data_IF_987756524323
#
_entry.id   IF_987756524323
#
_cell.length_a   1.000
_cell.length_b   1.000
_cell.length_c   1.000
_cell.angle_alpha   90.00
_cell.angle_beta   90.00
_cell.angle_gamma   90.00
#
_symmetry.space_group_name_H-M   'P 1'
#
loop_
_entity.id
_entity.type
_entity.pdbx_description
1 polymer ?
#
# COMPACT_ATOMS: atom_id res chain seq x y z
N UNK A 1 41.30 -24.70 8.45
CA UNK A 1 40.10 -23.28 8.74
C UNK A 1 39.34 -22.28 7.56
N UNK A 2 38.20 -22.66 7.78
CA UNK A 2 37.18 -22.07 6.31
C UNK A 2 37.31 -20.47 7.11
N UNK A 3 37.45 -19.71 6.04
CA UNK A 3 37.32 -18.46 6.33
C UNK A 3 36.07 -18.35 5.83
N UNK A 4 34.60 -18.40 7.10
CA UNK A 4 33.45 -18.08 6.76
C UNK A 4 33.46 -16.46 5.93
N UNK A 5 32.65 -16.10 4.75
CA UNK A 5 32.60 -15.22 4.08
C UNK A 5 31.84 -14.05 5.19
N UNK A 6 32.58 -12.94 5.00
CA UNK A 6 31.57 -12.17 5.67
C UNK A 6 31.06 -11.39 5.03
N UNK A 7 29.49 -11.07 6.03
CA UNK A 7 28.36 -10.78 5.84
C UNK A 7 27.96 -9.52 4.94
N UNK A 8 27.08 -9.71 3.82
CA UNK A 8 26.99 -8.55 3.40
C UNK A 8 25.55 -7.63 3.80
N UNK A 9 26.32 -6.80 4.76
CA UNK A 9 25.81 -5.70 5.45
C UNK A 9 24.33 -5.01 4.94
N UNK A 10 25.34 -4.58 3.64
CA UNK A 10 24.20 -4.14 2.66
C UNK A 10 23.14 -4.53 2.51
N UNK A 11 22.78 -5.59 1.60
CA UNK A 11 21.91 -6.27 1.33
C UNK A 11 21.02 -7.10 3.00
N UNK A 12 21.66 -7.16 3.78
CA UNK A 12 20.66 -7.04 5.33
C UNK A 12 19.81 -5.87 5.53
N UNK A 13 20.62 -5.09 5.52
CA UNK A 13 20.29 -3.59 6.13
C UNK A 13 18.86 -3.58 4.95
N UNK A 14 19.51 -3.70 3.83
CA UNK A 14 17.65 -3.17 2.65
C UNK A 14 16.86 -4.09 2.86
N UNK A 15 17.60 -5.39 3.73
CA UNK A 15 16.22 -6.70 3.40
C UNK A 15 15.46 -5.87 4.63
N UNK A 16 15.77 -5.80 5.95
CA UNK A 16 15.46 -5.54 7.05
C UNK A 16 14.49 -3.91 7.23
N UNK A 17 14.83 -2.90 5.71
CA UNK A 17 14.27 -1.90 5.80
C UNK A 17 13.09 -2.55 5.00
N UNK A 18 13.05 -3.18 4.35
CA UNK A 18 12.04 -3.73 3.28
C UNK A 18 10.64 -4.38 4.28
N UNK A 19 11.15 -5.05 4.74
CA UNK A 19 10.28 -5.68 6.07
C UNK A 19 10.03 -5.12 7.29
N UNK A 20 10.56 -4.09 7.48
CA UNK A 20 10.44 -2.77 8.55
C UNK A 20 9.25 -2.41 7.86
N UNK A 21 9.03 -1.61 6.68
CA UNK A 21 8.21 -0.88 5.80
C UNK A 21 7.13 -2.14 5.07
N UNK A 22 7.08 -3.32 4.77
CA UNK A 22 6.35 -4.24 4.75
C UNK A 22 5.41 -4.13 5.89
N UNK A 23 5.88 -4.53 7.03
CA UNK A 23 5.01 -4.58 8.40
C UNK A 23 3.87 -3.20 8.60
N UNK A 24 5.11 -2.13 8.46
CA UNK A 24 4.24 -1.00 8.25
C UNK A 24 2.29 -1.01 7.74
N UNK A 25 2.79 -1.28 6.53
CA UNK A 25 1.87 -1.03 5.45
C UNK A 25 0.65 -1.98 5.85
N UNK A 26 1.05 -3.49 6.01
CA UNK A 26 0.12 -4.44 6.95
C UNK A 26 -0.70 -3.76 7.62
N UNK A 27 0.43 -3.72 8.89
CA UNK A 27 -0.41 -3.16 10.07
C UNK A 27 -1.30 -1.58 9.92
N UNK A 28 -1.08 -0.64 9.15
CA UNK A 28 -1.83 0.10 8.64
C UNK A 28 -3.40 -0.08 7.84
N UNK A 29 -3.14 -0.92 6.75
CA UNK A 29 -4.14 -1.66 6.34
C UNK A 29 -5.16 -2.12 6.90
N UNK A 30 -4.89 -3.37 7.89
CA UNK A 30 -5.35 -3.87 8.48
C UNK A 30 -5.90 -3.37 9.79
N UNK A 31 -5.37 -1.97 10.71
CA UNK A 31 -6.14 -1.40 11.31
C UNK A 31 -7.15 -0.66 11.02
N UNK A 32 -7.20 -0.15 9.69
CA UNK A 32 -8.52 0.56 9.28
C UNK A 32 -9.49 0.30 8.88
N UNK A 33 -9.39 -1.24 9.06
CA UNK A 33 -10.49 -2.32 8.57
C UNK A 33 -11.75 -2.20 9.88
N UNK A 34 -11.20 -1.80 10.78
CA UNK A 34 -12.34 -1.66 12.09
C UNK A 34 -13.09 -0.62 11.71
N UNK A 35 -13.07 0.51 11.07
CA UNK A 35 -13.51 1.31 10.54
C UNK A 35 -14.42 1.04 9.10
N UNK A 36 -13.80 -0.07 8.21
CA UNK A 36 -14.05 -0.10 6.55
C UNK A 36 -15.29 -1.58 7.05
N UNK A 37 -15.18 -2.16 7.54
CA UNK A 37 -15.68 -3.75 7.79
C UNK A 37 -17.50 -3.13 8.57
N UNK A 38 -16.81 -2.69 9.72
CA UNK A 38 -17.99 -2.51 10.81
C UNK A 38 -19.68 -1.80 10.54
N UNK A 39 -19.26 -0.77 9.99
CA UNK A 39 -20.75 0.41 8.91
C UNK A 39 -19.49 1.25 8.77
N UNK A 40 -21.07 2.21 8.38
CA UNK A 40 -20.76 3.23 7.27
C UNK A 40 -19.57 4.41 8.34
N UNK A 41 -19.49 5.34 7.19
CA UNK A 41 -17.75 6.61 7.94
C UNK A 41 -18.02 7.79 7.21
N UNK A 42 -17.72 8.44 7.89
CA UNK A 42 -17.73 10.17 7.24
C UNK A 42 -17.35 10.06 5.83
N UNK A 43 -15.66 9.35 5.68
CA UNK A 43 -15.04 9.41 4.69
C UNK A 43 -15.97 8.75 3.26
N UNK A 44 -16.26 7.65 3.35
CA UNK A 44 -17.31 6.87 2.51
C UNK A 44 -18.50 7.38 2.48
N UNK A 45 -19.12 8.37 3.45
CA UNK A 45 -20.63 9.11 3.21
C UNK A 45 -20.27 10.12 2.23
N UNK A 46 -19.59 11.11 2.64
CA UNK A 46 -18.66 12.42 1.86
C UNK A 46 -18.25 11.93 0.36
N UNK A 47 -17.64 10.76 0.21
CA UNK A 47 -17.23 10.49 -1.22
C UNK A 47 -18.45 9.75 -1.97
N UNK A 48 -19.33 8.74 -1.29
CA UNK A 48 -20.66 8.39 -2.18
C UNK A 48 -21.58 9.24 -2.17
N UNK A 49 -21.66 11.10 -1.95
CA UNK A 49 -22.41 11.68 -2.06
C UNK A 49 -21.84 12.95 -3.03
N UNK A 50 -20.48 12.84 -3.00
CA UNK A 50 -19.87 13.12 -3.99
C UNK A 50 -19.92 12.53 -5.89
N UNK A 51 -19.48 11.38 -5.20
CA UNK A 51 -19.42 9.95 -7.04
C UNK A 51 -20.70 9.48 -7.19
N UNK A 52 -21.93 9.41 -6.22
CA UNK A 52 -22.90 9.32 -6.97
C UNK A 52 -22.86 7.18 -6.42
N UNK A 53 -21.78 6.94 -6.36
CA UNK A 53 -21.93 5.04 -5.75
C UNK A 53 -22.09 5.04 -4.31
N UNK A 54 -23.03 3.55 -4.31
CA UNK A 54 -23.32 3.71 -3.22
C UNK A 54 -22.21 3.14 -2.23
N UNK A 55 -22.24 3.83 -0.78
CA UNK A 55 -21.17 3.93 0.45
C UNK A 55 -21.12 2.52 0.61
N UNK A 56 -21.72 1.35 1.41
CA UNK A 56 -21.70 -0.01 1.40
C UNK A 56 -20.36 -0.42 0.23
N UNK A 57 -20.89 -0.94 -0.73
CA UNK A 57 -20.11 -1.48 -2.30
C UNK A 57 -18.76 -0.50 -2.30
N UNK A 58 -18.62 0.55 -2.24
CA UNK A 58 -17.61 1.69 -2.53
C UNK A 58 -16.03 1.59 -1.27
N UNK A 59 -17.25 1.21 -0.06
CA UNK A 59 -16.23 0.97 1.56
C UNK A 59 -15.80 -0.31 1.32
N UNK A 60 -16.55 -1.15 1.02
CA UNK A 60 -16.08 -2.95 0.84
C UNK A 60 -15.61 -3.37 0.14
N UNK A 61 -15.56 -2.39 -1.02
CA UNK A 61 -14.20 -2.50 -2.23
C UNK A 61 -12.90 -1.78 -2.08
N UNK A 62 -13.02 -0.78 -1.15
CA UNK A 62 -11.38 -0.13 -0.43
C UNK A 62 -10.54 -1.52 0.35
N UNK A 63 -12.23 -1.44 1.54
CA UNK A 63 -11.41 -2.64 2.20
C UNK A 63 -10.85 -4.08 1.62
N UNK A 64 -11.76 -4.66 0.67
CA UNK A 64 -11.24 -5.54 -0.23
C UNK A 64 -9.64 -5.34 -0.64
N UNK A 65 -9.58 -4.73 -1.04
CA UNK A 65 -7.90 -4.12 -1.41
C UNK A 65 -7.49 -4.10 -0.66
N UNK A 66 -7.39 -3.42 0.28
CA UNK A 66 -6.09 -3.12 1.66
C UNK A 66 -5.82 -4.36 1.91
N UNK A 67 -7.00 -5.46 2.17
CA UNK A 67 -6.74 -6.73 2.70
C UNK A 67 -5.87 -7.56 2.04
N UNK A 68 -6.03 -7.67 0.51
CA UNK A 68 -5.23 -8.13 -0.64
C UNK A 68 -4.02 -7.36 -0.23
N UNK A 69 -3.77 -6.39 -0.12
CA UNK A 69 -2.82 -5.48 -0.24
C UNK A 69 -1.60 -5.90 1.05
N UNK A 70 -1.83 -6.08 1.80
CA UNK A 70 -1.58 -6.40 3.27
C UNK A 70 -1.07 -7.64 3.31
N UNK A 71 -2.06 -8.65 2.47
CA UNK A 71 -1.49 -10.33 2.58
C UNK A 71 -0.68 -10.39 1.48
N UNK A 72 -0.35 -9.26 0.43
CA UNK A 72 0.82 -9.55 -0.67
C UNK A 72 2.04 -9.07 -0.38
N UNK A 73 2.30 -7.90 0.44
CA UNK A 73 3.34 -6.82 1.35
C UNK A 73 4.09 -8.36 2.24
N UNK A 74 3.04 -9.24 2.81
CA UNK A 74 3.98 -9.77 4.09
C UNK A 74 4.25 -10.94 3.33
N UNK A 75 4.19 -11.64 1.74
CA UNK A 75 4.56 -12.55 1.18
C UNK A 75 5.79 -12.51 0.48
N UNK A 76 6.43 -12.94 0.71
CA UNK A 76 8.22 -12.87 0.23
C UNK A 76 8.39 -12.36 -1.29
N UNK A 77 7.63 -13.61 -1.65
CA UNK A 77 7.42 -13.78 -3.39
C UNK A 77 6.16 -12.90 -3.90
N UNK A 78 5.89 -12.07 -3.38
CA UNK A 78 5.13 -10.95 -3.91
C UNK A 78 4.69 -9.62 -3.62
N UNK A 79 5.68 -9.30 -2.55
CA UNK A 79 6.40 -8.70 -1.49
C UNK A 79 6.47 -6.80 -2.45
N UNK A 80 7.14 -7.14 -3.66
CA UNK A 80 7.02 -5.83 -4.17
C UNK A 80 5.72 -5.45 -4.89
N UNK A 81 5.01 -6.81 -5.15
CA UNK A 81 3.60 -6.38 -5.94
C UNK A 81 2.67 -5.78 -4.84
N UNK A 82 2.84 -6.33 -3.55
CA UNK A 82 2.00 -5.77 -2.26
C UNK A 82 2.45 -4.57 -2.16
N UNK A 83 4.21 -3.93 -2.17
CA UNK A 83 4.36 -2.46 -1.77
C UNK A 83 3.23 -1.76 -3.06
N UNK A 84 3.69 -2.16 -3.95
CA UNK A 84 3.23 -1.39 -5.42
C UNK A 84 1.35 -0.93 -5.24
N UNK A 85 1.07 -2.39 -4.84
CA UNK A 85 -1.16 -2.10 -4.96
C UNK A 85 -1.04 -1.11 -3.38
N UNK A 86 -0.32 -1.44 -2.40
CA UNK A 86 -0.72 -0.26 -1.07
C UNK A 86 -0.29 1.16 -1.48
N UNK A 87 0.89 1.22 -2.31
CA UNK A 87 1.01 2.94 -2.70
C UNK A 87 -0.07 3.13 -3.52
N UNK A 88 -0.52 2.28 -4.66
CA UNK A 88 -1.97 2.76 -5.84
C UNK A 88 -3.03 3.33 -4.72
N UNK A 89 -3.16 2.38 -3.75
CA UNK A 89 -4.12 2.43 -2.84
C UNK A 89 -4.30 4.04 -1.86
N UNK A 90 -3.57 3.82 -1.48
CA UNK A 90 -2.93 5.37 -0.76
C UNK A 90 -2.88 6.48 -1.49
N UNK A 91 -2.07 6.23 -2.68
CA UNK A 91 -2.55 7.48 -4.12
C UNK A 91 -4.11 7.72 -4.27
N UNK A 92 -4.58 6.60 -4.37
CA UNK A 92 -6.21 6.83 -4.70
C UNK A 92 -6.81 7.97 -3.22
N UNK A 93 -6.22 7.31 -1.76
CA UNK A 93 -6.96 8.48 -0.80
C UNK A 93 -6.23 9.17 -0.91
N UNK A 94 -5.13 10.16 -0.92
CA UNK A 94 -4.67 10.78 -1.40
C UNK A 94 -4.93 11.85 -2.33
N UNK A 95 -5.57 11.24 -3.61
CA UNK A 95 -6.31 11.81 -4.56
C UNK A 95 -7.48 12.52 -4.09
N UNK A 96 -8.28 11.31 -3.70
CA UNK A 96 -9.31 11.78 -3.11
C UNK A 96 -9.39 12.85 -1.82
N UNK A 97 -8.46 13.27 -0.99
CA UNK A 97 -8.10 14.09 0.13
C UNK A 97 -7.82 15.61 -0.53
N UNK A 98 -7.72 15.56 -1.48
CA UNK A 98 -6.79 16.52 -2.63
C UNK A 98 -7.77 17.38 -3.24
N UNK A 99 -8.96 16.14 -3.89
CA UNK A 99 -9.54 16.63 -5.27
C UNK A 99 -10.54 16.77 -4.80
N UNK A 100 -11.38 16.20 -3.89
CA UNK A 100 -12.79 15.69 -3.72
C UNK A 100 -13.34 16.74 -2.76
N UNK A 101 -14.54 17.11 -2.26
CA UNK A 101 -14.90 17.52 -0.74
C UNK A 101 -14.88 16.79 0.53
N UNK A 102 -14.07 16.19 0.72
CA UNK A 102 -13.33 15.53 1.51
C UNK A 102 -12.48 16.10 2.53
N UNK A 103 -11.31 17.17 1.82
CA UNK A 103 -10.28 17.67 2.55
C UNK A 103 -9.51 16.82 3.23
N UNK A 104 -8.22 17.40 3.76
CA UNK A 104 -7.15 17.28 4.30
C UNK A 104 -7.38 16.71 5.77
N UNK A 105 -8.33 16.86 6.21
CA UNK A 105 -8.69 16.79 7.62
C UNK A 105 -10.27 17.27 8.10
N UNK A 106 -10.21 16.13 7.52
CA UNK A 106 -12.31 15.63 7.37
C UNK A 106 -12.53 15.93 8.74
N UNK A 107 -11.76 14.88 10.02
CA UNK A 107 -12.51 14.74 11.12
C UNK A 107 -12.12 15.88 12.30
N UNK A 108 -11.11 17.03 11.85
CA UNK A 108 -10.45 17.98 12.59
C UNK A 108 -9.38 17.57 13.36
N UNK A 109 -8.93 16.66 13.06
CA UNK A 109 -8.03 15.74 13.98
C UNK A 109 -6.31 16.29 13.65
N UNK A 110 -6.43 16.87 12.74
CA UNK A 110 -4.70 17.85 12.32
C UNK A 110 -4.55 17.30 11.46
N UNK A 111 -5.22 16.37 10.39
CA UNK A 111 -5.42 16.03 9.34
C UNK A 111 -4.41 14.43 9.64
N UNK A 112 -4.41 13.48 10.70
CA UNK A 112 -3.92 12.54 10.91
C UNK A 112 -3.99 11.28 9.50
N UNK A 113 -5.55 10.42 9.32
CA UNK A 113 -5.96 10.00 8.32
C UNK A 113 -4.84 10.47 7.01
N UNK A 114 -4.26 11.73 6.27
CA UNK A 114 -4.19 12.04 5.34
C UNK A 114 -2.49 11.78 5.66
N UNK A 115 -2.13 12.01 6.63
CA UNK A 115 -0.79 12.06 6.80
C UNK A 115 -0.58 10.65 7.11
N UNK A 116 -0.97 9.40 7.39
CA UNK A 116 -1.05 8.29 7.32
C UNK A 116 -1.31 7.85 5.83
N UNK A 117 -1.92 8.26 4.97
CA UNK A 117 -1.56 7.67 3.85
C UNK A 117 -0.59 7.93 3.07
N UNK A 118 -0.35 9.33 3.25
CA UNK A 118 1.28 10.11 2.48
C UNK A 118 2.26 8.80 3.65
N UNK A 119 2.40 8.83 4.58
CA UNK A 119 3.42 7.86 4.91
C UNK A 119 3.66 6.34 4.51
N UNK A 120 2.50 5.66 4.87
CA UNK A 120 2.28 4.59 3.95
C UNK A 120 2.39 4.36 2.35
N UNK A 121 2.20 5.52 1.52
CA UNK A 121 2.60 5.56 0.23
C UNK A 121 3.75 6.13 0.28
N UNK A 122 4.47 6.49 0.74
CA UNK A 122 5.90 6.60 0.53
C UNK A 122 6.71 4.83 1.12
N UNK A 123 6.01 4.36 1.98
CA UNK A 123 6.47 2.80 2.51
C UNK A 123 6.18 1.92 1.22
N UNK A 124 4.95 2.30 0.58
CA UNK A 124 4.50 1.54 -0.45
C UNK A 124 5.57 1.30 -1.55
N UNK A 125 5.96 2.77 -2.09
CA UNK A 125 6.70 2.59 -2.85
C UNK A 125 8.04 2.25 -2.88
N UNK A 126 8.44 2.85 -1.37
CA UNK A 126 10.29 2.29 -0.85
C UNK A 126 9.88 0.51 -1.20
N UNK A 127 8.78 -0.06 -0.40
CA UNK A 127 9.03 -1.98 -0.77
C UNK A 127 9.26 -2.01 -2.27
N UNK A 128 7.57 -1.33 -3.30
CA UNK A 128 8.43 -1.82 -4.53
C UNK A 128 9.15 -1.27 -5.11
N UNK A 129 10.25 -0.16 -4.44
CA UNK A 129 11.76 -0.50 -4.95
C UNK A 129 12.93 -0.74 -4.81
N UNK A 130 12.53 -1.83 -3.03
CA UNK A 130 13.49 -2.33 -2.89
C UNK A 130 13.26 -4.03 -3.02
N UNK A 131 12.15 -4.21 -3.62
CA UNK A 131 11.75 -5.17 -3.92
C UNK A 131 11.45 -5.28 -5.93
N UNK A 132 11.74 -4.47 -6.56
CA UNK A 132 11.89 -4.13 -7.88
C UNK A 132 12.11 -5.38 -9.68
N UNK A 133 13.35 -5.93 -8.66
CA UNK A 133 13.15 -7.23 -9.22
C UNK A 133 12.13 -8.07 -9.17
N UNK A 134 11.58 -8.43 -8.51
CA UNK A 134 9.90 -9.01 -8.36
C UNK A 134 8.94 -8.54 -9.58
N UNK A 135 9.03 -7.55 -9.81
CA UNK A 135 7.60 -6.82 -10.72
C UNK A 135 8.22 -6.43 -11.63
N UNK A 136 9.73 -6.58 -12.17
CA UNK A 136 10.52 -6.68 -13.55
C UNK A 136 10.43 -7.87 -13.93
N UNK A 137 10.16 -9.03 -13.37
CA UNK A 137 9.78 -10.77 -13.20
C UNK A 137 8.46 -10.58 -14.27
N UNK A 138 7.55 -9.91 -13.93
CA UNK A 138 6.37 -9.85 -14.51
C UNK A 138 6.31 -9.34 -15.46
N UNK A 139 7.12 -8.73 -16.01
CA UNK A 139 7.00 -7.96 -17.46
C UNK A 139 7.48 -9.20 -18.60
N UNK A 140 6.50 -9.49 -19.62
CA UNK A 140 6.54 -10.13 -20.65
C UNK A 140 8.13 -10.13 -21.04
N UNK A 141 8.80 -11.15 -20.52
CA UNK A 141 9.85 -11.57 -21.85
C UNK A 141 9.72 -11.39 -23.66
N UNK A 142 10.35 -10.34 -23.97
CA UNK A 142 10.41 -10.17 -25.21
C UNK A 142 11.47 -10.98 -25.69
N UNK A 143 10.71 -12.58 -25.84
CA UNK A 143 11.76 -13.58 -26.68
C UNK A 143 11.71 -13.25 -28.10
N UNK A 144 12.72 -12.81 -28.76
CA UNK A 144 13.26 -13.21 -29.76
C UNK A 144 11.99 -13.13 -31.44
N UNK A 145 11.76 -11.98 -31.18
CA UNK A 145 10.88 -11.44 -32.31
C UNK A 145 12.22 -11.04 -33.80
N UNK A 146 13.16 -11.63 -33.71
CA UNK A 146 14.38 -11.71 -34.70
C UNK A 146 15.37 -12.73 -34.94
N UNK A 147 14.31 -13.82 -34.56
CA UNK A 147 15.15 -15.07 -35.14
C UNK A 147 14.44 -15.56 -36.65
#
# INVERSE_FOLDING_TARGET
MDHAASPNWKTILLNLAAWAAAIWIAYELLYYEQYKLTGPTLIFDRLSDWSGIPEKPLRLFVAGMEIIAAILVLVPRTQGLGGLFAAGIMGGAIFFHLFTPLGVDPYEDGGALFKEACFTFTMGLLVAWLRRDQLLALLPRRAALAA
#
